data_IF_974120351229
#
_entry.id   IF_974120351229
#
_cell.length_a   1.000
_cell.length_b   1.000
_cell.length_c   1.000
_cell.angle_alpha   90.00
_cell.angle_beta   90.00
_cell.angle_gamma   90.00
#
_symmetry.space_group_name_H-M   'P 1'
#
loop_
_entity.id
_entity.type
_entity.pdbx_description
1 polymer ?
#
# COMPACT_ATOMS: atom_id res chain seq x y z
N UNK A 1 -0.59 -1.10 -16.32
CA UNK A 1 0.32 -1.50 -15.29
C UNK A 1 0.32 -0.65 -14.26
N UNK A 2 0.16 -0.63 -12.69
CA UNK A 2 0.59 -0.01 -11.79
C UNK A 2 1.61 0.34 -11.37
N UNK A 3 2.28 1.25 -11.05
CA UNK A 3 3.40 1.98 -10.65
C UNK A 3 2.79 2.83 -9.14
N UNK A 4 3.47 2.03 -8.15
CA UNK A 4 3.46 2.55 -6.26
C UNK A 4 4.44 3.15 -6.26
N UNK A 5 4.83 4.36 -5.12
CA UNK A 5 5.66 4.51 -4.48
C UNK A 5 5.46 5.35 -2.97
N UNK A 6 6.02 4.58 -1.79
CA UNK A 6 5.51 5.16 -0.75
C UNK A 6 6.27 6.10 0.19
N UNK A 7 6.05 6.73 1.34
CA UNK A 7 7.05 7.41 2.52
C UNK A 7 6.19 7.19 3.25
N UNK A 8 7.04 7.41 4.30
CA UNK A 8 6.64 7.74 5.56
C UNK A 8 4.56 8.11 6.06
N UNK A 9 4.98 8.82 5.26
CA UNK A 9 3.36 9.68 5.48
C UNK A 9 2.53 9.57 4.43
N UNK A 10 2.60 9.14 3.40
CA UNK A 10 2.12 8.76 1.67
C UNK A 10 2.47 7.96 1.11
N UNK A 11 1.78 7.74 -0.37
CA UNK A 11 2.13 6.98 -1.66
C UNK A 11 1.32 7.77 -2.72
N UNK A 12 2.13 7.44 -3.52
CA UNK A 12 1.51 7.81 -5.40
C UNK A 12 1.20 6.37 -5.63
N UNK A 13 0.50 6.26 -6.72
CA UNK A 13 -0.24 5.57 -7.13
C UNK A 13 -0.55 6.20 -8.77
N UNK A 14 0.04 5.14 -10.04
CA UNK A 14 -0.04 5.83 -11.15
C UNK A 14 -0.40 4.38 -11.99
N UNK A 15 -1.51 4.41 -12.65
CA UNK A 15 -2.31 3.39 -14.00
C UNK A 15 -2.05 4.32 -15.11
N UNK A 16 -2.08 4.00 -16.75
CA UNK A 16 -1.90 4.44 -17.88
C UNK A 16 -2.47 6.15 -17.70
N UNK A 17 -1.81 6.81 -16.75
CA UNK A 17 -1.67 8.10 -16.69
C UNK A 17 -2.40 8.56 -15.51
N UNK A 18 -3.17 7.78 -15.43
CA UNK A 18 -4.72 7.94 -13.98
C UNK A 18 -3.54 8.09 -12.72
N UNK A 19 -3.69 8.88 -11.96
CA UNK A 19 -2.95 9.01 -10.66
C UNK A 19 -3.97 9.26 -9.10
N UNK A 20 -3.49 8.96 -8.24
CA UNK A 20 -3.89 8.40 -6.96
C UNK A 20 -3.22 8.85 -6.08
N UNK A 21 -2.54 9.43 -5.49
CA UNK A 21 -2.13 10.11 -4.15
C UNK A 21 -2.47 10.61 -2.37
N UNK A 22 -1.82 9.85 -1.46
CA UNK A 22 -2.01 10.45 -0.03
C UNK A 22 -0.53 11.30 0.33
N UNK A 23 -0.65 12.20 0.66
CA UNK A 23 0.69 12.49 2.10
C UNK A 23 1.83 12.90 1.06
N UNK A 24 1.34 13.18 -0.26
CA UNK A 24 3.15 13.69 -0.82
C UNK A 24 3.70 14.68 -0.14
N UNK A 25 5.11 14.38 -0.10
CA UNK A 25 5.83 15.92 -0.16
C UNK A 25 5.08 16.98 -0.59
N UNK A 26 5.39 18.05 -0.05
CA UNK A 26 4.44 19.39 -0.15
C UNK A 26 4.93 20.08 -1.44
N UNK A 27 6.46 19.73 -1.74
CA UNK A 27 7.51 20.47 -2.97
C UNK A 27 6.38 19.96 -4.20
N UNK A 28 6.46 18.36 -4.18
CA UNK A 28 5.82 17.06 -4.69
C UNK A 28 4.41 17.89 -5.42
N UNK A 29 3.82 17.60 -3.95
CA UNK A 29 2.40 18.17 -4.07
C UNK A 29 2.11 19.63 -5.16
N UNK A 30 2.79 20.62 -4.84
CA UNK A 30 2.58 21.72 -5.80
C UNK A 30 2.84 21.73 -7.27
N UNK A 31 3.62 20.23 -7.21
CA UNK A 31 4.08 20.84 -8.82
C UNK A 31 3.10 19.56 -9.80
N UNK A 32 2.23 18.70 -9.07
CA UNK A 32 1.29 17.81 -9.92
C UNK A 32 -0.10 18.09 -9.20
N UNK A 33 -0.45 18.96 -8.11
CA UNK A 33 -1.51 18.88 -7.68
C UNK A 33 -2.36 20.08 -8.86
N UNK A 34 -3.93 20.05 -9.29
CA UNK A 34 -4.04 21.26 -10.18
C UNK A 34 -3.33 21.60 -11.60
N UNK A 35 -2.68 20.76 -11.86
CA UNK A 35 -1.85 20.79 -12.83
C UNK A 35 -2.44 21.37 -14.11
N UNK A 36 -2.11 22.16 -15.19
CA UNK A 36 -2.68 22.76 -16.14
C UNK A 36 -2.42 21.38 -17.38
N UNK A 37 -3.68 21.47 -17.84
CA UNK A 37 -3.73 20.11 -18.93
C UNK A 37 -2.62 20.23 -20.18
N UNK A 38 -2.54 21.40 -20.11
CA UNK A 38 -1.36 21.93 -21.35
C UNK A 38 0.06 21.24 -20.92
N UNK A 39 0.22 21.31 -19.65
CA UNK A 39 1.65 20.84 -19.17
C UNK A 39 1.93 19.51 -19.51
N UNK A 40 3.29 18.74 -19.64
CA UNK A 40 3.13 17.18 -19.40
C UNK A 40 2.86 16.80 -18.53
N UNK A 41 2.42 15.52 -18.72
CA UNK A 41 1.58 14.83 -17.64
C UNK A 41 3.22 14.15 -17.07
N UNK A 42 2.86 13.47 -15.84
CA UNK A 42 3.89 13.06 -15.00
C UNK A 42 3.87 10.90 -15.72
N UNK A 43 5.24 11.08 -15.70
CA UNK A 43 5.52 9.93 -16.26
C UNK A 43 5.82 8.72 -15.20
N UNK A 44 6.82 9.44 -14.35
CA UNK A 44 7.26 8.49 -13.33
C UNK A 44 7.66 9.20 -11.66
N UNK A 45 7.27 8.79 -11.22
CA UNK A 45 7.45 9.42 -9.67
C UNK A 45 7.92 8.29 -8.16
N UNK A 46 8.99 8.82 -7.84
CA UNK A 46 9.53 8.26 -6.85
C UNK A 46 9.61 9.09 -5.96
N UNK A 47 8.86 8.57 -4.56
CA UNK A 47 8.97 9.47 -3.13
C UNK A 47 9.63 8.38 -1.71
N UNK A 48 10.06 9.04 -1.08
CA UNK A 48 10.73 8.71 -0.01
C UNK A 48 10.10 9.81 1.23
N UNK A 49 10.86 9.63 2.63
CA UNK A 49 10.80 10.38 3.85
C UNK A 49 10.86 11.92 3.56
N UNK A 50 10.42 12.25 4.37
CA UNK A 50 10.31 14.24 4.54
C UNK A 50 9.86 14.92 3.25
N UNK A 51 10.59 15.76 2.59
CA UNK A 51 10.33 16.24 1.43
C UNK A 51 10.91 15.59 0.46
N UNK A 52 11.57 14.82 0.04
CA UNK A 52 11.98 13.50 -0.86
C UNK A 52 11.59 13.54 -1.38
N UNK A 53 11.94 13.38 -2.71
CA UNK A 53 11.20 13.07 -4.60
C UNK A 53 11.67 13.31 -5.57
N UNK A 54 11.50 12.38 -6.53
CA UNK A 54 12.32 12.45 -7.81
C UNK A 54 10.44 12.36 -8.54
N UNK A 55 10.30 13.38 -9.58
CA UNK A 55 9.43 13.17 -10.56
C UNK A 55 9.41 13.22 -12.46
N UNK A 56 9.54 12.73 -13.08
CA UNK A 56 9.70 12.76 -14.16
C UNK A 56 8.58 13.15 -14.91
N UNK A 57 8.53 13.87 -15.82
CA UNK A 57 7.30 13.91 -16.57
C UNK A 57 7.25 13.19 -18.66
N UNK A 58 6.21 13.24 -19.13
CA UNK A 58 6.05 12.61 -20.58
C UNK A 58 6.92 12.96 -21.08
N UNK A 59 7.42 14.80 -21.37
CA UNK A 59 7.91 15.16 -22.53
C UNK A 59 9.39 14.94 -21.72
N UNK A 60 10.01 13.94 -20.99
CA UNK A 60 11.53 13.71 -20.59
C UNK A 60 11.74 14.54 -19.45
N UNK A 61 11.50 15.85 -19.15
CA UNK A 61 11.98 16.49 -18.21
C UNK A 61 11.39 15.85 -16.92
N UNK A 62 12.68 16.28 -15.84
CA UNK A 62 12.49 15.68 -14.53
C UNK A 62 13.11 16.59 -13.63
N UNK A 63 12.30 16.72 -12.54
CA UNK A 63 12.76 17.52 -11.35
C UNK A 63 12.75 16.63 -9.85
N UNK A 64 13.52 17.40 -8.44
CA UNK A 64 13.89 16.34 -7.97
C UNK A 64 13.83 16.92 -6.53
N UNK A 65 14.38 16.90 -5.46
CA UNK A 65 14.45 17.18 -3.76
C UNK A 65 15.11 15.86 -3.08
N UNK A 66 16.39 15.69 -3.22
CA UNK A 66 17.07 14.12 -2.63
C UNK A 66 18.42 14.24 -1.99
N UNK A 67 19.13 14.30 -2.61
CA UNK A 67 20.64 14.88 -1.55
C UNK A 67 21.52 15.64 -2.49
N UNK A 68 22.65 16.24 -1.86
CA UNK A 68 23.54 17.00 -2.72
C UNK A 68 24.17 15.97 -3.86
N UNK A 69 24.66 14.69 -3.17
CA UNK A 69 25.48 14.17 -3.96
C UNK A 69 24.56 12.84 -5.43
N UNK A 70 22.70 12.88 -4.86
CA UNK A 70 22.26 12.78 -6.10
C UNK A 70 22.02 13.94 -6.63
N UNK A 71 22.29 15.33 -6.68
CA UNK A 71 22.85 16.36 -7.69
C UNK A 71 24.03 15.89 -8.46
N UNK A 72 24.55 15.89 -7.61
CA UNK A 72 25.98 15.90 -8.52
C UNK A 72 26.15 13.98 -9.30
N UNK A 73 25.43 13.03 -8.95
CA UNK A 73 25.16 11.71 -9.83
C UNK A 73 24.19 11.97 -11.08
N UNK A 74 23.14 13.11 -11.05
CA UNK A 74 22.62 13.43 -12.04
C UNK A 74 23.21 14.24 -13.06
N UNK A 75 23.92 15.37 -12.84
CA UNK A 75 24.66 16.25 -13.55
C UNK A 75 26.51 15.70 -14.22
N UNK A 76 26.75 14.67 -13.05
CA UNK A 76 28.28 14.07 -13.81
C UNK A 76 27.69 13.26 -15.05
N UNK A 77 26.41 12.73 -14.87
CA UNK A 77 25.68 11.37 -16.44
C UNK A 77 25.65 12.34 -17.36
N UNK A 78 25.90 12.49 -18.94
CA UNK A 78 25.28 12.38 -20.34
C UNK A 78 24.35 12.18 -20.61
N UNK A 79 23.52 11.16 -19.69
CA UNK A 79 22.33 10.58 -19.85
C UNK A 79 21.45 10.97 -19.09
N UNK A 80 20.07 10.84 -19.24
CA UNK A 80 18.88 10.82 -18.46
C UNK A 80 18.62 9.97 -17.94
N UNK A 81 17.82 9.92 -16.48
CA UNK A 81 17.70 9.25 -15.58
C UNK A 81 16.14 8.44 -16.34
N UNK A 82 16.70 7.32 -15.90
CA UNK A 82 15.21 6.57 -16.84
C UNK A 82 13.88 5.97 -15.74
N UNK A 83 14.92 5.80 -14.26
CA UNK A 83 14.34 4.96 -13.53
C UNK A 83 15.07 5.87 -12.42
N UNK A 84 14.36 5.84 -11.10
CA UNK A 84 14.76 6.17 -10.02
C UNK A 84 14.32 5.27 -8.51
N UNK A 85 14.67 4.37 -7.39
CA UNK A 85 14.70 4.39 -6.87
C UNK A 85 14.82 5.26 -5.60
N UNK A 86 13.82 5.10 -4.43
CA UNK A 86 14.71 6.13 -3.17
C UNK A 86 14.41 5.50 -1.99
N UNK A 87 15.37 5.48 -1.60
CA UNK A 87 14.82 4.58 0.15
C UNK A 87 15.12 5.57 1.48
N UNK A 88 15.45 4.93 2.43
CA UNK A 88 15.25 5.79 3.57
C UNK A 88 17.01 6.08 3.78
N UNK A 89 17.27 7.10 4.48
CA UNK A 89 18.38 7.55 4.62
C UNK A 89 19.29 7.96 3.79
N UNK A 90 19.14 9.06 2.81
CA UNK A 90 19.52 9.31 1.94
C UNK A 90 19.56 8.50 0.66
N UNK A 91 19.14 7.04 0.86
CA UNK A 91 19.41 5.55 0.05
C UNK A 91 18.95 6.03 -1.11
N UNK A 92 19.63 5.43 -2.57
CA UNK A 92 18.92 6.15 -3.42
C UNK A 92 19.86 4.90 -5.09
N UNK A 93 19.05 4.61 -5.98
CA UNK A 93 19.21 4.36 -7.32
C UNK A 93 18.85 4.80 -8.57
N UNK A 94 19.36 5.08 -9.42
CA UNK A 94 19.38 5.72 -10.70
C UNK A 94 19.29 4.51 -11.78
N UNK A 95 19.02 4.40 -12.63
CA UNK A 95 19.36 3.81 -13.97
C UNK A 95 18.76 5.19 -14.69
N UNK A 96 20.07 4.80 -16.01
CA UNK A 96 19.94 5.90 -16.98
C UNK A 96 19.49 5.05 -18.38
N UNK A 97 18.81 5.84 -19.41
CA UNK A 97 18.57 5.38 -20.88
C UNK A 97 19.81 4.86 -21.82
N UNK A 98 20.73 5.52 -21.06
CA UNK A 98 22.16 4.19 -21.69
C UNK A 98 22.16 2.95 -21.23
N UNK A 99 21.94 2.46 -20.14
CA UNK A 99 21.67 1.55 -19.16
C UNK A 99 22.72 1.62 -17.93
N UNK A 100 22.92 3.03 -18.48
CA UNK A 100 24.61 3.01 -17.08
C UNK A 100 23.44 2.95 -15.69
N UNK A 101 24.26 3.06 -14.55
CA UNK A 101 23.41 3.00 -13.11
C UNK A 101 24.48 3.41 -11.99
N UNK A 102 24.03 4.53 -10.77
CA UNK A 102 24.30 4.55 -9.89
C UNK A 102 23.90 4.52 -8.78
N UNK A 103 23.72 4.65 -7.85
CA UNK A 103 23.63 4.21 -6.87
C UNK A 103 24.41 5.05 -4.87
N UNK A 104 23.95 5.06 -4.26
CA UNK A 104 24.18 5.92 -2.46
C UNK A 104 23.45 5.19 -1.90
N UNK A 105 24.19 4.56 -0.55
CA UNK A 105 23.42 4.05 0.70
C UNK A 105 22.71 3.07 0.11
N UNK A 106 22.86 2.54 -0.68
CA UNK A 106 21.71 0.79 -0.96
C UNK A 106 22.40 0.10 0.01
N UNK A 107 21.18 -0.84 0.63
CA UNK A 107 21.66 -2.05 1.53
C UNK A 107 22.44 -2.41 1.16
N UNK A 108 23.13 -3.14 2.53
CA UNK A 108 24.67 -3.69 2.05
C UNK A 108 24.62 -4.91 1.54
N UNK A 109 23.88 -5.89 1.95
CA UNK A 109 24.02 -6.65 0.69
C UNK A 109 23.16 -6.87 -0.69
N UNK A 110 22.85 -5.78 -0.84
CA UNK A 110 22.70 -5.70 -2.41
C UNK A 110 23.92 -4.83 -3.22
N UNK A 111 24.57 -3.70 -2.19
CA UNK A 111 25.32 -3.29 -2.74
C UNK A 111 26.87 -4.46 -3.14
N UNK A 112 27.10 -5.31 -2.47
CA UNK A 112 27.92 -6.42 -2.22
C UNK A 112 27.63 -7.37 -3.63
N UNK A 113 26.20 -7.43 -4.06
CA UNK A 113 26.01 -8.43 -5.04
C UNK A 113 26.23 -7.37 -6.43
N UNK A 114 26.42 -5.79 -5.79
CA UNK A 114 26.39 -5.17 -7.35
C UNK A 114 28.06 -4.85 -7.66
N UNK A 115 28.60 -5.09 -6.81
CA UNK A 115 30.00 -4.64 -6.96
C UNK A 115 30.87 -5.05 -7.44
N UNK A 116 30.84 -6.11 -7.57
CA UNK A 116 31.42 -7.41 -8.67
C UNK A 116 30.52 -7.81 -10.07
N UNK A 117 29.49 -7.73 -10.18
CA UNK A 117 28.38 -7.95 -11.25
C UNK A 117 29.13 -7.49 -12.48
N UNK A 118 29.35 -8.87 -13.61
CA UNK A 118 29.89 -9.13 -14.84
C UNK A 118 28.73 -8.46 -15.96
N UNK A 119 29.96 -7.43 -16.78
CA UNK A 119 28.77 -6.86 -17.47
C UNK A 119 28.23 -7.84 -18.61
N UNK A 120 28.04 -9.06 -18.79
CA UNK A 120 27.48 -9.56 -19.92
C UNK A 120 26.51 -10.24 -19.05
N UNK A 121 26.14 -10.13 -18.02
CA UNK A 121 24.77 -10.46 -17.01
C UNK A 121 23.41 -9.72 -17.29
N UNK A 122 22.29 -9.60 -17.43
CA UNK A 122 21.37 -9.24 -17.61
C UNK A 122 21.63 -8.26 -16.87
N UNK A 123 21.15 -6.84 -17.11
CA UNK A 123 21.03 -5.27 -16.74
C UNK A 123 20.31 -5.41 -15.65
N UNK A 124 20.46 -4.40 -14.75
CA UNK A 124 19.18 -4.03 -13.46
C UNK A 124 18.35 -3.32 -14.11
N UNK A 125 16.94 -3.33 -13.92
CA UNK A 125 16.10 -2.94 -14.61
C UNK A 125 14.91 -2.04 -13.23
N UNK A 126 14.55 -2.31 -12.41
CA UNK A 126 14.21 -2.06 -11.11
C UNK A 126 14.86 -2.30 -9.39
N UNK A 127 14.53 -1.69 -8.83
CA UNK A 127 14.94 -1.49 -7.29
C UNK A 127 14.09 -1.12 -6.63
N UNK A 128 13.30 -1.79 -5.90
CA UNK A 128 12.96 -0.91 -4.33
C UNK A 128 13.57 -1.42 -3.44
N UNK A 129 13.77 -0.63 -2.18
CA UNK A 129 14.39 -0.53 -1.12
C UNK A 129 13.07 -0.02 -0.16
N UNK A 130 13.40 -1.00 1.11
CA UNK A 130 12.32 -0.41 2.61
C UNK A 130 13.36 0.23 3.72
N UNK A 131 13.10 0.96 4.79
CA UNK A 131 13.64 1.49 5.31
C UNK A 131 14.47 0.62 6.54
N UNK A 132 14.37 -0.70 6.51
CA UNK A 132 14.68 -1.70 6.92
C UNK A 132 16.08 -2.42 6.70
N UNK A 133 16.58 -2.50 5.39
CA UNK A 133 17.65 -2.55 4.33
C UNK A 133 17.17 -3.98 3.51
N UNK A 134 16.00 -4.07 3.64
CA UNK A 134 15.08 -4.88 2.84
C UNK A 134 15.13 -4.31 1.20
N UNK A 135 15.19 -5.06 0.38
CA UNK A 135 15.69 -4.79 -0.78
C UNK A 135 14.76 -5.97 -2.07
N UNK A 136 14.57 -5.13 -3.11
CA UNK A 136 13.96 -6.05 -4.69
C UNK A 136 14.91 -5.48 -5.64
N UNK A 137 15.07 -6.04 -6.26
CA UNK A 137 16.04 -6.06 -7.52
C UNK A 137 16.14 -6.77 -8.44
N UNK A 138 15.24 -6.72 -10.03
CA UNK A 138 14.87 -6.46 -11.29
C UNK A 138 15.36 -6.48 -11.69
N UNK A 139 16.27 -7.90 -13.12
CA UNK A 139 17.06 -7.55 -14.00
C UNK A 139 15.83 -7.17 -15.74
N UNK A 140 16.19 -7.02 -16.61
CA UNK A 140 15.63 -7.01 -18.04
C UNK A 140 15.07 -8.24 -18.65
N UNK A 141 15.68 -9.42 -17.88
CA UNK A 141 15.46 -10.92 -18.49
C UNK A 141 14.25 -10.97 -17.54
N UNK A 142 13.57 -10.70 -16.22
CA UNK A 142 12.61 -10.71 -15.45
C UNK A 142 13.12 -11.26 -14.11
N UNK A 143 14.30 -11.84 -14.26
CA UNK A 143 14.67 -12.29 -12.80
C UNK A 143 15.00 -10.98 -11.95
N UNK A 144 15.00 -11.72 -10.99
CA UNK A 144 14.86 -11.07 -9.55
C UNK A 144 15.93 -11.73 -8.44
N UNK A 145 16.83 -10.27 -7.63
CA UNK A 145 17.14 -10.69 -6.36
C UNK A 145 16.52 -10.09 -4.86
N UNK A 146 16.10 -10.28 -4.30
CA UNK A 146 15.74 -9.95 -2.93
C UNK A 146 16.41 -10.31 -1.80
N UNK A 147 16.22 -9.62 -0.70
CA UNK A 147 16.73 -9.94 0.51
C UNK A 147 16.36 -8.67 1.46
N UNK A 148 16.34 -9.47 2.82
CA UNK A 148 16.36 -8.13 4.35
C UNK A 148 14.57 -7.75 4.25
N UNK A 149 14.12 -8.47 3.65
CA UNK A 149 12.53 -8.50 3.63
C UNK A 149 11.80 -9.54 5.16
N UNK A 150 10.43 -8.59 5.52
CA UNK A 150 9.64 -9.31 6.52
C UNK A 150 9.47 -10.74 5.65
N UNK A 151 9.31 -12.03 6.53
CA UNK A 151 9.10 -13.52 6.36
C UNK A 151 7.60 -13.52 5.19
N UNK A 152 6.42 -12.51 5.59
CA UNK A 152 5.40 -12.66 5.26
C UNK A 152 5.41 -12.20 3.53
N UNK A 153 6.49 -11.50 3.32
CA UNK A 153 6.70 -11.10 2.04
C UNK A 153 7.36 -11.61 1.43
N UNK A 154 9.00 -12.43 2.41
CA UNK A 154 9.59 -13.04 1.33
C UNK A 154 9.04 -14.62 0.85
N UNK A 155 7.92 -15.05 1.71
CA UNK A 155 7.32 -16.10 1.81
C UNK A 155 6.21 -16.14 0.16
N UNK A 156 5.75 -14.68 0.11
CA UNK A 156 4.78 -14.70 -1.08
C UNK A 156 5.96 -14.33 -2.31
N UNK A 157 6.81 -13.58 -2.25
CA UNK A 157 7.92 -13.80 -3.59
C UNK A 157 8.61 -15.01 -3.68
N UNK A 158 8.40 -15.98 -3.02
CA UNK A 158 8.99 -17.28 -3.10
C UNK A 158 7.79 -18.09 -3.70
N UNK A 159 6.54 -18.22 -3.41
CA UNK A 159 5.32 -18.62 -4.03
C UNK A 159 5.17 -18.01 -5.52
N UNK A 160 5.16 -16.78 -5.53
CA UNK A 160 4.99 -15.80 -6.76
C UNK A 160 5.64 -15.21 -7.29
N UNK A 161 5.46 -15.36 -8.86
CA UNK A 161 6.37 -14.30 -9.83
C UNK A 161 5.97 -13.10 -10.14
N UNK A 162 7.06 -12.39 -9.30
CA UNK A 162 6.60 -10.88 -9.20
C UNK A 162 7.17 -10.21 -10.07
N UNK A 163 6.14 -9.90 -10.65
CA UNK A 163 6.54 -8.88 -12.11
C UNK A 163 7.04 -7.07 -11.28
N UNK A 164 6.18 -6.73 -10.22
CA UNK A 164 6.45 -5.23 -9.94
C UNK A 164 6.23 -5.52 -8.32
N UNK A 165 7.38 -4.96 -7.24
CA UNK A 165 7.46 -4.74 -5.90
C UNK A 165 7.75 -3.05 -5.54
N UNK A 166 6.54 -2.54 -5.00
CA UNK A 166 6.96 -1.42 -4.58
C UNK A 166 7.03 -1.71 -2.78
N UNK A 167 8.41 -1.03 -1.96
CA UNK A 167 8.72 -1.21 -0.72
C UNK A 167 8.42 0.16 -0.10
N UNK A 168 7.92 0.31 1.24
CA UNK A 168 7.67 1.52 2.02
C UNK A 168 8.23 1.65 3.26
N UNK A 169 8.11 2.45 4.17
CA UNK A 169 8.76 2.25 5.90
C UNK A 169 7.82 1.46 6.24
N UNK A 170 8.45 0.79 7.27
CA UNK A 170 7.08 0.04 8.46
C UNK A 170 6.67 -1.40 7.49
N UNK A 171 7.51 -2.03 6.60
CA UNK A 171 7.27 -3.12 6.03
C UNK A 171 5.69 -3.03 5.20
N UNK A 172 5.82 -1.60 5.18
CA UNK A 172 4.61 -1.55 3.57
C UNK A 172 5.40 -1.85 2.55
N UNK A 173 4.04 -2.47 1.65
CA UNK A 173 4.76 -3.41 0.20
C UNK A 173 3.27 -3.26 -0.47
N UNK A 174 3.49 -3.17 -1.90
CA UNK A 174 3.45 -3.44 -2.97
C UNK A 174 3.82 -3.99 -3.86
N UNK A 175 2.72 -5.54 -4.38
CA UNK A 175 3.28 -6.41 -4.88
C UNK A 175 2.07 -6.68 -6.15
N UNK A 176 2.45 -6.84 -7.42
CA UNK A 176 1.84 -7.36 -8.65
C UNK A 176 2.78 -8.48 -8.93
N UNK A 177 1.78 -10.03 -9.54
CA UNK A 177 2.11 -10.47 -10.44
C UNK A 177 1.27 -10.79 -11.61
N UNK A 178 1.22 -11.45 -12.46
CA UNK A 178 0.50 -11.72 -13.21
C UNK A 178 -0.96 -11.96 -13.25
N UNK A 179 -1.61 -11.86 -12.12
CA UNK A 179 -2.86 -12.30 -12.22
C UNK A 179 -3.79 -11.95 -10.66
N UNK A 180 -2.72 -11.12 -9.79
CA UNK A 180 -3.39 -10.93 -8.85
C UNK A 180 -2.21 -9.76 -8.58
N UNK A 181 -2.67 -8.70 -7.30
CA UNK A 181 -1.98 -7.98 -6.62
C UNK A 181 -2.04 -8.22 -4.98
N UNK A 182 -1.10 -7.89 -4.21
CA UNK A 182 -0.76 -8.04 -3.29
C UNK A 182 0.09 -6.50 -2.21
N UNK A 183 -0.17 -6.00 -0.77
CA UNK A 183 -0.13 -5.27 -0.49
C UNK A 183 -0.47 -5.46 0.97
N UNK A 184 0.79 -4.75 2.11
CA UNK A 184 0.29 -4.18 2.91
C UNK A 184 0.43 -2.79 3.70
N UNK A 185 -0.50 -2.31 4.03
CA UNK A 185 -0.35 -0.90 3.76
C UNK A 185 -2.02 -0.25 4.61
N UNK A 186 -1.98 1.17 4.63
CA UNK A 186 -3.08 1.80 5.70
C UNK A 186 -4.34 1.77 4.45
N UNK A 187 -5.47 1.60 5.28
CA UNK A 187 -6.93 2.07 4.53
C UNK A 187 -6.89 3.11 3.77
N UNK A 188 -6.05 3.97 3.70
CA UNK A 188 -6.07 4.74 2.18
C UNK A 188 -6.08 4.18 1.33
N UNK A 189 -4.49 3.61 0.99
CA UNK A 189 -4.06 2.70 -0.07
C UNK A 189 -5.18 1.64 -0.16
N UNK A 190 -5.93 1.08 0.53
CA UNK A 190 -7.05 0.27 0.17
C UNK A 190 -7.93 0.82 -0.82
N UNK A 191 -8.07 2.03 -0.11
CA UNK A 191 -9.76 2.61 -0.85
C UNK A 191 -9.11 2.95 -2.60
N UNK A 192 -7.66 3.58 -2.99
CA UNK A 192 -7.12 4.25 -3.81
C UNK A 192 -6.83 3.18 -4.81
N UNK A 193 -6.27 1.51 -4.23
CA UNK A 193 -6.13 0.86 -5.10
C UNK A 193 -7.27 0.01 -5.50
N UNK A 194 -7.97 -0.31 -4.86
CA UNK A 194 -9.52 -0.92 -5.42
C UNK A 194 -10.02 -0.17 -6.46
N UNK A 195 -9.98 1.34 -6.72
CA UNK A 195 -10.62 1.99 -7.43
C UNK A 195 -9.86 1.66 -8.83
N UNK A 196 -8.97 0.91 -8.82
CA UNK A 196 -8.28 0.44 -10.48
C UNK A 196 -8.29 -0.90 -10.36
N UNK A 197 -8.66 -1.43 -9.49
CA UNK A 197 -9.44 -3.02 -10.01
C UNK A 197 -10.56 -3.39 -10.40
N UNK A 198 -11.61 -2.31 -10.10
CA UNK A 198 -12.79 -2.42 -9.56
C UNK A 198 -13.17 -2.33 -11.61
N UNK A 199 -12.10 -1.85 -12.53
CA UNK A 199 -12.45 -1.60 -13.97
C UNK A 199 -11.88 -2.85 -14.67
N UNK A 200 -11.58 -3.66 -14.33
CA UNK A 200 -11.79 -4.99 -15.43
C UNK A 200 -12.57 -5.91 -15.56
N UNK A 201 -14.35 -5.80 -14.91
CA UNK A 201 -15.53 -6.10 -14.80
C UNK A 201 -16.83 -5.79 -15.24
N UNK A 202 -16.62 -4.81 -16.53
CA UNK A 202 -17.09 -3.93 -17.43
C UNK A 202 -17.09 -4.53 -19.09
N UNK A 203 -17.02 -6.05 -19.15
CA UNK A 203 -16.79 -6.35 -20.42
C UNK A 203 -17.62 -7.93 -20.37
N UNK A 204 -18.70 -8.26 -19.92
CA UNK A 204 -19.44 -9.29 -21.11
C UNK A 204 -20.83 -8.81 -20.84
N UNK A 205 -21.04 -9.19 -21.97
CA UNK A 205 -22.00 -8.70 -23.04
C UNK A 205 -23.41 -8.77 -22.00
N UNK A 206 -24.42 -8.65 -21.66
CA UNK A 206 -25.65 -9.55 -21.71
C UNK A 206 -26.07 -10.24 -23.06
N UNK A 207 -25.38 -11.50 -23.20
CA UNK A 207 -26.93 -12.27 -24.31
C UNK A 207 -26.60 -13.39 -23.27
N UNK A 208 -28.63 -13.73 -23.19
CA UNK A 208 -28.63 -15.39 -23.38
C UNK A 208 -28.71 -15.78 -21.61
N UNK A 209 -29.39 -15.70 -20.85
CA UNK A 209 -30.23 -16.75 -19.93
C UNK A 209 -30.84 -17.70 -20.99
N UNK A 210 -30.07 -18.86 -21.22
CA UNK A 210 -31.14 -20.54 -21.48
C UNK A 210 -31.38 -21.40 -20.14
N UNK A 211 -32.65 -20.96 -19.30
CA UNK A 211 -32.90 -22.04 -18.29
C UNK A 211 -32.80 -23.40 -18.62
N UNK A 212 -31.90 -24.01 -18.11
CA UNK A 212 -32.49 -25.75 -17.91
C UNK A 212 -31.33 -26.64 -17.21
N UNK A 213 -31.65 -26.66 -16.58
CA UNK A 213 -30.82 -27.70 -14.90
C UNK A 213 -29.32 -27.49 -14.65
N UNK A 214 -29.44 -26.75 -13.04
CA UNK A 214 -29.02 -27.02 -11.99
C UNK A 214 -29.73 -27.41 -10.94
N UNK A 215 -30.06 -28.23 -10.10
CA UNK A 215 -30.27 -29.04 -9.36
C UNK A 215 -29.77 -28.65 -8.33
N UNK A 216 -29.99 -28.31 -6.70
CA UNK A 216 -29.45 -28.40 -5.39
C UNK A 216 -28.15 -28.63 -5.38
N UNK A 217 -27.43 -27.60 -4.70
CA UNK A 217 -27.50 -27.65 -3.15
C UNK A 217 -26.71 -26.10 -3.33
N UNK A 218 -27.16 -25.24 -2.41
CA UNK A 218 -26.15 -23.86 -1.90
C UNK A 218 -26.72 -24.01 -0.23
N UNK A 219 -25.50 -23.55 0.45
CA UNK A 219 -25.33 -22.44 0.62
C UNK A 219 -23.71 -22.44 1.04
N UNK A 220 -22.52 -21.67 0.33
CA UNK A 220 -21.73 -21.13 1.35
C UNK A 220 -20.71 -20.32 0.73
N UNK A 221 -21.56 -19.18 -0.17
CA UNK A 221 -20.02 -17.75 -0.85
C UNK A 221 -19.94 -17.02 0.80
N UNK A 222 -19.05 -17.78 1.82
CA UNK A 222 -17.93 -16.89 2.87
C UNK A 222 -17.30 -16.00 2.43
N UNK A 223 -17.30 -14.75 1.99
CA UNK A 223 -16.31 -13.39 2.10
C UNK A 223 -14.69 -14.52 2.75
N UNK A 224 -13.98 -15.17 2.27
CA UNK A 224 -12.18 -15.55 2.24
C UNK A 224 -11.76 -14.24 2.91
N UNK A 225 -11.85 -13.91 4.20
CA UNK A 225 -11.20 -13.24 5.00
C UNK A 225 -10.62 -14.03 6.20
N UNK A 226 -9.34 -13.89 5.94
CA UNK A 226 -8.40 -14.64 6.57
C UNK A 226 -8.79 -13.81 8.11
N UNK A 227 -9.21 -14.43 9.59
CA UNK A 227 -9.35 -13.88 10.86
C UNK A 227 -8.56 -14.79 11.87
N UNK A 228 -7.73 -13.81 12.93
CA UNK A 228 -7.60 -15.07 13.91
C UNK A 228 -8.06 -15.08 14.85
N UNK A 229 -9.19 -14.82 15.51
CA UNK A 229 -10.26 -15.57 16.46
C UNK A 229 -11.62 -14.51 16.59
N UNK A 230 -12.43 -15.12 16.87
CA UNK A 230 -13.87 -14.60 17.34
C UNK A 230 -13.86 -14.08 18.57
N UNK A 231 -13.93 -12.68 18.52
CA UNK A 231 -14.20 -11.82 19.94
C UNK A 231 -15.46 -10.98 19.96
N UNK A 232 -15.97 -10.66 21.22
CA UNK A 232 -16.98 -10.03 22.01
C UNK A 232 -16.60 -8.90 21.81
N UNK A 233 -17.48 -8.04 20.85
CA UNK A 233 -17.00 -6.33 20.58
C UNK A 233 -17.25 -5.83 21.56
N UNK A 234 -17.84 -6.29 22.58
CA UNK A 234 -17.71 -5.91 24.17
C UNK A 234 -16.71 -5.52 25.15
N UNK A 235 -15.79 -6.99 24.56
CA UNK A 235 -14.28 -6.89 25.47
C UNK A 235 -13.03 -6.08 24.44
N UNK A 236 -13.84 -4.96 23.26
CA UNK A 236 -12.65 -4.25 22.73
C UNK A 236 -12.55 -2.62 22.46
N UNK A 237 -11.73 -2.35 23.01
CA UNK A 237 -11.66 -0.49 23.20
C UNK A 237 -10.91 0.15 22.20
N UNK A 238 -11.97 1.04 22.34
CA UNK A 238 -11.58 2.18 21.29
C UNK A 238 -10.45 3.32 20.97
N UNK A 239 -9.73 2.92 20.14
CA UNK A 239 -8.11 4.41 20.74
C UNK A 239 -8.40 5.79 20.10
N UNK A 240 -9.76 6.02 19.94
CA UNK A 240 -10.41 7.27 19.35
C UNK A 240 -11.42 7.77 20.56
N UNK A 241 -11.49 9.11 21.18
CA UNK A 241 -12.47 9.78 21.94
C UNK A 241 -13.82 9.74 20.34
N UNK A 242 -13.37 9.74 19.38
CA UNK A 242 -14.53 10.08 18.28
C UNK A 242 -14.50 10.01 16.95
N UNK A 243 -15.29 9.43 16.42
CA UNK A 243 -15.22 8.73 14.97
C UNK A 243 -16.29 9.63 13.61
N UNK A 244 -15.55 9.67 12.55
CA UNK A 244 -16.77 10.30 11.71
C UNK A 244 -17.94 9.01 11.60
N UNK A 245 -19.28 9.81 10.72
CA UNK A 245 -20.54 9.07 10.54
C UNK A 245 -20.00 8.18 9.31
N UNK A 246 -19.04 8.46 8.34
CA UNK A 246 -18.80 7.64 7.22
C UNK A 246 -17.47 6.94 7.48
N UNK A 247 -17.66 5.89 6.59
CA UNK A 247 -16.93 5.13 5.73
C UNK A 247 -16.04 5.94 4.66
N UNK A 248 -15.04 5.48 3.91
CA UNK A 248 -14.35 6.63 3.27
C UNK A 248 -14.87 6.57 1.65
N UNK A 249 -15.62 5.08 1.66
CA UNK A 249 -16.37 4.75 0.27
C UNK A 249 -17.25 5.40 0.35
N UNK A 250 -18.55 6.26 1.40
CA UNK A 250 -19.19 6.97 1.51
C UNK A 250 -20.12 6.69 2.05
N UNK A 251 -20.42 5.48 2.06
CA UNK A 251 -20.78 4.93 2.82
C UNK A 251 -20.94 5.04 4.49
N UNK A 252 -22.05 5.02 5.27
CA UNK A 252 -21.91 5.12 6.81
C UNK A 252 -22.51 4.43 7.88
N UNK A 253 -21.73 4.87 8.91
CA UNK A 253 -21.65 3.86 10.16
C UNK A 253 -22.95 2.99 10.34
N UNK A 254 -24.12 3.79 9.97
CA UNK A 254 -25.51 4.09 10.21
C UNK A 254 -26.22 3.05 9.45
N UNK A 255 -25.83 2.60 8.15
CA UNK A 255 -26.01 1.68 7.40
C UNK A 255 -25.47 0.55 7.53
N UNK A 256 -24.22 0.35 7.78
CA UNK A 256 -23.73 -0.95 8.23
C UNK A 256 -24.20 -1.25 9.24
N UNK A 257 -24.66 -0.58 10.57
CA UNK A 257 -25.47 -1.20 12.09
C UNK A 257 -26.85 -1.14 11.18
N UNK A 258 -27.17 -0.31 10.68
CA UNK A 258 -28.44 -1.17 9.79
C UNK A 258 -28.50 -2.20 8.74
N UNK A 259 -27.46 -2.84 8.22
CA UNK A 259 -27.55 -4.62 7.73
C UNK A 259 -27.30 -5.42 8.51
N UNK A 260 -26.20 -4.97 9.56
CA UNK A 260 -26.12 -6.25 10.87
C UNK A 260 -27.75 -6.17 11.53
N UNK A 261 -28.48 -5.54 11.95
CA UNK A 261 -29.34 -5.46 12.30
C UNK A 261 -30.66 -6.14 11.32
N UNK A 262 -30.75 -6.38 10.27
CA UNK A 262 -31.13 -7.32 8.95
C UNK A 262 -30.55 -8.40 9.09
N UNK A 263 -29.49 -8.59 9.49
CA UNK A 263 -29.19 -9.82 9.45
C UNK A 263 -27.95 -10.12 8.65
N UNK A 264 -27.16 -9.26 8.16
CA UNK A 264 -25.75 -9.18 7.58
C UNK A 264 -25.04 -10.39 8.57
N UNK A 265 -24.28 -10.97 8.40
CA UNK A 265 -23.69 -11.86 9.05
C UNK A 265 -22.10 -11.33 9.04
N UNK A 266 -21.67 -11.38 10.46
CA UNK A 266 -20.25 -10.46 10.83
C UNK A 266 -19.38 -10.82 10.19
N UNK A 267 -19.25 -12.04 9.08
CA UNK A 267 -17.94 -12.11 8.67
C UNK A 267 -17.91 -11.85 7.08
N UNK A 268 -19.27 -11.86 6.70
CA UNK A 268 -19.24 -10.44 5.40
C UNK A 268 -18.61 -9.57 5.80
N UNK A 269 -18.71 -8.52 6.84
CA UNK A 269 -17.90 -7.28 7.01
C UNK A 269 -16.02 -7.96 7.38
N UNK A 270 -15.04 -6.78 6.86
CA UNK A 270 -13.91 -6.94 7.46
C UNK A 270 -13.61 -7.29 8.69
N UNK A 271 -12.50 -8.40 9.43
CA UNK A 271 -12.05 -8.67 10.19
C UNK A 271 -11.88 -6.92 10.85
N UNK A 272 -11.75 -6.76 12.38
CA UNK A 272 -11.38 -6.01 13.36
C UNK A 272 -10.00 -5.63 13.33
N UNK A 273 -9.30 -5.21 13.05
CA UNK A 273 -8.12 -4.90 13.55
C UNK A 273 -7.64 -4.86 15.11
N UNK A 274 -7.05 -5.84 16.13
CA UNK A 274 -7.29 -5.69 17.53
C UNK A 274 -5.21 -5.32 17.83
N UNK A 275 -5.26 -4.32 18.57
CA UNK A 275 -4.00 -4.55 18.77
C UNK A 275 -4.22 -4.67 21.18
N UNK A 276 -3.11 -5.57 21.28
CA UNK A 276 -2.84 -5.85 22.81
C UNK A 276 -2.23 -5.28 23.48
N UNK A 277 -2.35 -4.03 24.36
CA UNK A 277 -1.80 -3.39 24.61
C UNK A 277 -2.12 -3.23 26.65
N UNK A 278 -1.18 -3.51 27.52
CA UNK A 278 -1.23 -3.31 28.73
C UNK A 278 -2.14 -4.69 29.31
N UNK A 279 -2.31 -5.40 28.37
CA UNK A 279 -3.41 -6.48 28.76
C UNK A 279 -4.71 -6.37 28.24
N UNK A 280 -5.20 -5.21 27.89
CA UNK A 280 -6.15 -4.53 27.50
C UNK A 280 -6.28 -4.78 25.94
N UNK A 281 -7.73 -5.21 25.09
CA UNK A 281 -7.91 -5.01 23.74
C UNK A 281 -8.09 -3.90 22.81
N UNK A 282 -7.55 -3.02 21.90
CA UNK A 282 -7.91 -2.06 21.65
C UNK A 282 -8.53 -2.53 19.63
N UNK A 283 -8.73 -1.46 19.32
CA UNK A 283 -9.33 -1.55 18.39
C UNK A 283 -8.95 -0.10 17.08
N UNK A 284 -8.26 -1.12 15.89
CA UNK A 284 -7.78 0.06 15.11
C UNK A 284 -8.70 0.55 13.95
N UNK A 285 -10.29 -0.41 13.88
CA UNK A 285 -11.29 -0.05 13.35
C UNK A 285 -12.45 0.51 14.31
N UNK A 286 -12.34 1.81 14.97
CA UNK A 286 -12.84 2.08 16.28
C UNK A 286 -14.51 2.10 14.84
N UNK A 287 -14.79 2.44 13.98
CA UNK A 287 -15.78 2.65 13.12
C UNK A 287 -17.03 1.43 12.89
N UNK A 288 -16.22 0.06 12.63
CA UNK A 288 -16.55 -0.78 12.50
C UNK A 288 -16.64 -1.46 13.91
N UNK A 289 -16.07 -1.38 14.67
CA UNK A 289 -16.26 -1.16 15.98
C UNK A 289 -17.55 -1.10 16.87
N UNK A 290 -17.68 0.54 16.64
CA UNK A 290 -19.13 0.73 17.12
C UNK A 290 -20.21 0.50 16.15
N UNK A 291 -20.23 0.11 15.13
CA UNK A 291 -21.40 -0.73 14.21
C UNK A 291 -21.42 -2.14 14.82
N UNK A 292 -20.31 -2.75 15.12
CA UNK A 292 -21.07 -4.24 16.15
C UNK A 292 -21.62 -4.02 16.97
N UNK A 293 -20.88 -3.30 17.78
CA UNK A 293 -21.12 -2.94 19.63
C UNK A 293 -22.72 -1.85 19.27
N UNK A 294 -22.99 -1.65 18.52
CA UNK A 294 -24.47 -0.60 18.82
C UNK A 294 -26.03 -1.70 18.26
N UNK A 295 -25.05 -2.65 16.75
CA UNK A 295 -25.58 -4.09 16.53
C UNK A 295 -25.96 -5.00 17.48
N UNK A 296 -25.25 -4.86 19.02
CA UNK A 296 -25.39 -6.09 19.67
C UNK A 296 -25.08 -7.56 18.92
N UNK A 297 -24.16 -7.35 18.56
CA UNK A 297 -23.66 -8.75 18.00
C UNK A 297 -22.68 -9.25 19.26
N UNK A 298 -22.79 -10.45 19.15
CA UNK A 298 -21.95 -11.37 20.36
C UNK A 298 -20.66 -11.44 19.61
N UNK A 299 -20.34 -11.73 18.23
CA UNK A 299 -18.94 -12.49 18.06
C UNK A 299 -18.27 -11.82 16.82
N UNK A 300 -17.08 -11.32 16.54
CA UNK A 300 -17.12 -10.51 15.39
C UNK A 300 -15.43 -11.28 14.82
N UNK A 301 -14.84 -11.32 14.25
CA UNK A 301 -13.72 -11.73 13.50
C UNK A 301 -12.84 -10.53 13.90
N UNK A 302 -11.40 -10.80 14.24
CA UNK A 302 -10.51 -10.00 14.22
C UNK A 302 -8.98 -10.45 13.74
N UNK A 303 -8.36 -9.80 13.86
CA UNK A 303 -7.07 -9.95 12.95
C UNK A 303 -5.87 -9.18 14.37
N UNK A 304 -4.93 -9.55 14.77
CA UNK A 304 -3.97 -9.31 15.69
C UNK A 304 -2.70 -7.95 14.99
N UNK A 305 -2.59 -7.22 15.51
CA UNK A 305 -1.75 -6.08 14.77
C UNK A 305 -0.94 -6.11 16.32
N UNK A 306 0.38 -5.81 15.43
CA UNK A 306 1.63 -5.43 16.51
C UNK A 306 1.39 -3.98 16.66
N UNK A 307 1.31 -3.21 18.20
CA UNK A 307 1.20 -1.62 18.47
C UNK A 307 2.30 -0.97 17.61
N UNK A 308 3.40 -1.54 17.23
CA UNK A 308 4.43 -1.01 16.84
C UNK A 308 4.39 -0.15 15.00
N UNK A 309 3.39 -1.45 14.78
CA UNK A 309 3.01 -1.03 13.50
C UNK A 309 2.11 -0.19 12.87
N UNK A 310 1.28 0.08 14.27
CA UNK A 310 0.02 1.20 13.80
C UNK A 310 0.73 2.34 14.63
N UNK A 311 1.36 3.24 14.88
CA UNK A 311 1.81 4.36 14.97
C UNK A 311 1.57 4.92 16.07
N UNK A 312 0.97 3.92 17.01
CA UNK A 312 0.24 4.65 18.68
C UNK A 312 1.82 4.51 19.52
N UNK A 313 1.86 5.70 20.01
CA UNK A 313 2.49 5.89 21.45
C UNK A 313 1.75 5.74 22.70
N UNK A 314 2.11 5.33 23.47
CA UNK A 314 1.33 5.27 24.86
C UNK A 314 0.45 6.99 25.67
N UNK A 315 0.82 7.81 24.80
CA UNK A 315 -0.06 8.72 25.22
C UNK A 315 -0.75 9.47 24.06
N UNK A 316 -1.64 8.41 23.21
CA UNK A 316 -2.25 8.68 22.37
C UNK A 316 -3.68 8.15 22.58
N UNK A 317 -4.05 7.38 23.30
CA UNK A 317 -5.22 6.57 23.60
C UNK A 317 -5.97 7.89 24.36
N UNK A 318 -7.21 7.32 24.07
CA UNK A 318 -8.20 8.14 25.31
C UNK A 318 -8.20 7.26 26.62
N UNK A 319 -8.66 7.98 27.75
CA UNK A 319 -8.63 7.36 28.81
C UNK A 319 -8.90 6.22 29.43
N UNK A 320 -10.21 6.06 28.92
CA UNK A 320 -10.92 4.22 29.41
C UNK A 320 -11.10 3.97 28.16
N UNK A 321 -11.49 4.46 27.11
CA UNK A 321 -11.52 2.94 25.80
C UNK A 321 -13.27 2.77 25.61
N UNK A 322 -13.83 2.87 26.16
CA UNK A 322 -15.43 2.06 26.36
C UNK A 322 -16.20 2.78 25.11
N UNK A 323 -16.28 4.16 25.25
CA UNK A 323 -17.27 5.31 24.58
C UNK A 323 -16.43 6.26 23.47
N UNK A 324 -17.24 6.26 21.95
CA UNK A 324 -16.48 7.27 21.12
C UNK A 324 -17.95 7.60 20.74
N UNK A 325 -17.64 9.06 19.90
CA UNK A 325 -18.50 10.72 19.85
C UNK A 325 -18.76 10.35 18.35
N UNK A 326 -19.76 10.05 17.69
CA UNK A 326 -19.77 10.07 16.31
C UNK A 326 -20.13 11.51 15.78
N UNK A 327 -19.15 12.12 15.10
CA UNK A 327 -19.43 13.54 14.16
C UNK A 327 -19.85 13.26 13.36
N UNK A 328 -20.35 14.56 12.85
CA UNK A 328 -21.15 14.63 11.38
C UNK A 328 -19.60 14.70 10.64
#
# INVERSE_FOLDING_TARGET
>A
MIEVSFSSDGYFIMEDGNVSWCGLPRRLYNKINGRQHSLPGVKFVAIADDETYFVLFKDGEYQWNVSEEFDDAVQDSDSHPEFVALGSDGSYFIKFEDGAYCYNNIPHSLHNRLRGRQSHLSPLDKVAMDSEGGYWAQFEDGSYWWGGLGERLSDLLDDNKCQYLALGPNGRYFLSNSNSFYWNCDDNFDSSISEYMDDEDENISEEQYSEEEMSRDDPEEGSDYEFDEWIDPSDIRYTQDSIKQNFRDGSSVHELLRQLRQGMCPSCVPPIQVMQMDGDLWSVDNRRLWAFKKANVSSVPVVYVDPSFCGFYRGDLVQDGWDVIVRQ
#
